data_IF_017711347775
#
_entry.id   IF_017711347775
#
_cell.length_a   1.000
_cell.length_b   1.000
_cell.length_c   1.000
_cell.angle_alpha   90.00
_cell.angle_beta   90.00
_cell.angle_gamma   90.00
#
_symmetry.space_group_name_H-M   'P 1'
#
loop_
_entity.id
_entity.type
_entity.pdbx_description
1 polymer ?
#
# COMPACT_ATOMS: atom_id res chain seq x y z
N UNK A 1 -32.64 22.20 28.57
CA UNK A 1 -32.50 21.46 27.21
C UNK A 1 -30.94 20.84 27.72
N UNK A 2 -30.52 19.91 27.92
CA UNK A 2 -29.43 19.01 28.37
C UNK A 2 -29.26 18.00 27.06
N UNK A 3 -28.31 18.98 26.09
CA UNK A 3 -27.44 18.28 25.31
C UNK A 3 -26.35 17.46 25.78
N UNK A 4 -26.81 16.35 25.59
CA UNK A 4 -26.10 15.18 25.98
C UNK A 4 -25.42 15.04 24.75
N UNK A 5 -23.60 15.20 24.97
CA UNK A 5 -22.82 15.20 23.47
C UNK A 5 -22.16 14.00 23.92
N UNK A 6 -22.59 12.63 23.11
CA UNK A 6 -21.61 11.42 23.30
C UNK A 6 -20.54 11.33 22.41
N UNK A 7 -19.57 11.42 23.16
CA UNK A 7 -18.28 11.54 22.64
C UNK A 7 -17.89 9.86 22.12
N UNK A 8 -17.85 9.99 21.04
CA UNK A 8 -17.15 8.59 20.19
C UNK A 8 -15.80 8.52 20.29
N UNK A 9 -15.60 7.49 21.34
CA UNK A 9 -13.79 7.30 21.16
C UNK A 9 -13.21 6.61 20.07
N UNK A 10 -13.27 7.21 18.97
CA UNK A 10 -12.49 6.44 17.81
C UNK A 10 -10.93 6.27 18.69
N UNK A 11 -11.29 4.58 18.39
CA UNK A 11 -9.73 3.84 19.12
C UNK A 11 -9.13 3.94 17.90
N UNK A 12 -7.92 4.75 18.00
CA UNK A 12 -6.79 3.91 16.84
C UNK A 12 -6.36 2.26 17.03
N UNK A 13 -6.48 1.48 16.25
CA UNK A 13 -5.98 0.31 16.66
C UNK A 13 -4.53 0.17 15.46
N UNK A 14 -3.64 1.15 15.75
CA UNK A 14 -2.43 0.63 15.17
C UNK A 14 -1.56 -0.82 15.62
N UNK A 15 -2.07 -1.67 15.01
CA UNK A 15 -1.35 -2.70 14.97
C UNK A 15 -0.31 -2.80 14.06
N UNK A 16 0.69 -2.88 14.62
CA UNK A 16 1.69 -3.29 13.32
C UNK A 16 2.18 -4.32 14.19
N UNK A 17 1.71 -5.27 13.77
CA UNK A 17 1.87 -6.71 13.76
C UNK A 17 2.61 -7.31 12.42
N UNK A 18 3.61 -7.03 12.40
CA UNK A 18 4.28 -8.05 11.06
C UNK A 18 4.99 -9.60 11.73
N UNK A 19 3.79 -10.49 10.76
CA UNK A 19 4.51 -11.79 10.77
C UNK A 19 5.25 -12.02 9.50
N UNK A 20 6.71 -12.05 10.18
CA UNK A 20 7.31 -12.70 9.51
C UNK A 20 7.09 -14.44 9.23
N UNK A 21 5.99 -14.49 8.19
CA UNK A 21 5.72 -15.24 7.77
C UNK A 21 6.52 -16.28 5.87
N UNK A 22 7.61 -17.09 6.76
CA UNK A 22 8.28 -17.70 5.71
C UNK A 22 6.88 -18.61 4.82
N UNK A 23 6.66 -17.82 3.73
CA UNK A 23 5.24 -18.33 2.81
C UNK A 23 6.65 -18.81 1.33
N UNK A 24 6.71 -19.84 1.31
CA UNK A 24 7.35 -20.23 -0.08
C UNK A 24 6.01 -20.37 -0.69
N UNK A 25 6.07 -18.89 -2.09
CA UNK A 25 4.52 -18.78 -3.20
C UNK A 25 5.31 -19.66 -4.30
N UNK A 26 4.82 -20.62 -4.31
CA UNK A 26 4.64 -21.38 -5.65
C UNK A 26 3.52 -20.90 -6.96
N UNK A 27 3.94 -20.09 -7.60
CA UNK A 27 3.45 -19.58 -8.73
C UNK A 27 1.71 -19.73 -8.83
N UNK A 28 1.14 -18.76 -9.55
CA UNK A 28 0.34 -18.93 -10.55
C UNK A 28 -0.55 -17.12 -10.62
N UNK A 29 -0.26 -16.48 -11.37
CA UNK A 29 -1.05 -15.18 -11.35
C UNK A 29 -0.42 -14.34 -12.49
N UNK A 30 -0.25 -15.04 -13.95
CA UNK A 30 0.15 -14.56 -15.15
C UNK A 30 0.04 -12.62 -15.48
N UNK A 31 -0.22 -12.07 -14.63
CA UNK A 31 -0.48 -10.29 -15.17
C UNK A 31 -0.46 -9.05 -14.18
N UNK A 32 -0.44 -9.47 -13.22
CA UNK A 32 0.21 -8.75 -11.51
C UNK A 32 1.60 -9.33 -11.13
N UNK A 33 1.72 -10.44 -11.54
CA UNK A 33 2.99 -10.87 -11.09
C UNK A 33 4.62 -9.82 -11.98
N UNK A 34 4.24 -9.29 -13.22
CA UNK A 34 5.28 -8.55 -14.11
C UNK A 34 5.77 -7.17 -12.84
N UNK A 35 4.32 -6.75 -12.29
CA UNK A 35 4.89 -5.21 -11.11
C UNK A 35 5.17 -5.85 -9.52
N UNK A 36 4.54 -6.84 -9.35
CA UNK A 36 4.82 -7.60 -8.00
C UNK A 36 6.19 -7.90 -7.66
N UNK A 37 6.79 -8.24 -9.09
CA UNK A 37 8.00 -9.30 -8.84
C UNK A 37 9.55 -8.19 -9.06
N UNK A 38 8.67 -6.99 -9.47
CA UNK A 38 9.82 -5.32 -9.58
C UNK A 38 9.91 -4.75 -8.15
N UNK A 39 8.67 -5.04 -7.22
CA UNK A 39 8.57 -4.40 -6.30
C UNK A 39 8.61 -4.96 -4.94
N UNK A 40 9.30 -6.49 -5.20
CA UNK A 40 8.80 -7.45 -4.15
C UNK A 40 8.13 -7.82 -3.59
N UNK A 41 8.00 -8.05 -2.44
CA UNK A 41 7.03 -8.79 -1.64
C UNK A 41 6.54 -7.88 -0.57
N UNK A 42 7.77 -7.13 -0.44
CA UNK A 42 7.23 -5.57 1.07
C UNK A 42 6.58 -4.81 -0.12
N UNK A 43 6.96 -4.50 -1.03
CA UNK A 43 6.39 -3.56 -2.24
C UNK A 43 4.94 -3.55 -2.72
N UNK A 44 4.51 -5.13 -2.82
CA UNK A 44 3.60 -5.69 -2.71
C UNK A 44 1.99 -5.74 -2.24
N UNK A 45 2.81 -5.56 -0.74
CA UNK A 45 2.18 -5.70 0.37
C UNK A 45 1.57 -4.04 0.72
N UNK A 46 2.64 -3.36 0.56
CA UNK A 46 2.32 -1.53 0.11
C UNK A 46 1.34 -1.34 -0.30
N UNK A 47 1.90 -1.60 -1.88
CA UNK A 47 0.75 -1.21 -2.72
C UNK A 47 -0.64 -1.93 -2.50
N UNK A 48 -0.99 -2.75 -2.18
CA UNK A 48 -2.37 -3.62 -1.73
C UNK A 48 -3.28 -2.77 -0.53
N UNK A 49 -1.81 -2.42 0.55
CA UNK A 49 -2.51 -1.30 1.54
C UNK A 49 -3.05 -0.11 1.09
N UNK A 50 -1.89 0.77 0.53
CA UNK A 50 -2.15 1.57 0.06
C UNK A 50 -3.91 1.48 -1.06
N UNK A 51 -3.83 0.78 -1.61
CA UNK A 51 -5.03 0.66 -2.43
C UNK A 51 -5.67 0.98 -1.95
N UNK A 52 -6.40 0.10 -0.69
CA UNK A 52 -7.83 -0.43 0.03
C UNK A 52 -7.92 1.40 1.11
N UNK A 53 -6.50 1.64 1.19
CA UNK A 53 -6.39 3.66 2.13
C UNK A 53 -6.99 4.65 1.12
N UNK A 54 -6.81 4.08 0.26
CA UNK A 54 -7.03 5.26 -0.99
C UNK A 54 -8.91 4.99 -1.58
N UNK A 55 -8.92 4.00 -0.92
CA UNK A 55 -10.47 3.47 -2.33
C UNK A 55 -10.16 3.42 -3.39
N UNK A 56 -9.33 3.41 -4.02
CA UNK A 56 -9.23 3.19 -5.29
C UNK A 56 -8.26 2.08 -5.54
N UNK A 57 -8.56 1.83 -7.32
CA UNK A 57 -8.13 0.59 -7.70
C UNK A 57 -6.58 0.91 -8.59
N UNK A 58 -5.31 1.35 -8.05
CA UNK A 58 -4.17 1.72 -8.87
C UNK A 58 -3.84 0.95 -10.17
N UNK A 59 -4.66 -0.23 -10.54
CA UNK A 59 -4.02 -1.00 -11.35
C UNK A 59 -5.02 -0.85 -12.74
N UNK A 60 -6.15 0.17 -12.95
CA UNK A 60 -7.51 0.53 -13.42
C UNK A 60 -8.00 1.82 -13.65
N UNK A 61 -7.18 2.92 -12.53
CA UNK A 61 -7.19 4.42 -12.25
C UNK A 61 -5.72 4.68 -12.31
N UNK A 62 -5.47 5.45 -13.03
CA UNK A 62 -4.30 6.24 -13.30
C UNK A 62 -4.42 7.35 -12.12
N UNK A 63 -5.08 7.87 -12.40
CA UNK A 63 -5.69 8.86 -11.27
C UNK A 63 -5.59 9.10 -9.54
N UNK A 64 -5.78 7.49 -9.50
CA UNK A 64 -5.79 6.90 -8.35
C UNK A 64 -4.36 6.60 -7.80
N UNK A 65 -2.98 6.50 -9.08
CA UNK A 65 -2.10 6.29 -8.82
C UNK A 65 -1.27 7.93 -8.41
N UNK A 66 -2.16 8.54 -8.21
CA UNK A 66 -0.92 10.02 -8.22
C UNK A 66 -2.00 10.64 -6.91
N UNK A 67 -1.64 10.51 -6.29
CA UNK A 67 -2.25 11.41 -4.68
C UNK A 67 -2.32 10.34 -3.00
N UNK A 68 -3.94 10.16 -2.36
CA UNK A 68 -3.69 9.53 -1.34
C UNK A 68 -2.72 7.87 -1.33
N UNK A 69 -3.40 7.48 -2.84
CA UNK A 69 -2.33 6.09 -2.99
C UNK A 69 -1.16 6.59 -3.05
N UNK A 70 -0.34 7.25 -3.80
CA UNK A 70 1.13 7.84 -3.77
C UNK A 70 1.78 7.90 -2.55
N UNK A 71 1.05 9.09 -1.73
CA UNK A 71 1.23 9.14 -0.27
C UNK A 71 1.38 7.77 0.79
N UNK A 72 0.62 7.12 0.64
CA UNK A 72 0.10 5.68 1.41
C UNK A 72 1.27 4.60 0.80
N UNK A 73 1.40 4.74 -0.31
CA UNK A 73 2.33 3.86 -1.00
C UNK A 73 3.97 4.13 -0.67
N UNK A 74 3.94 4.99 -0.60
CA UNK A 74 5.83 5.46 -0.28
C UNK A 74 5.99 5.74 0.82
N UNK A 75 4.82 5.96 2.17
CA UNK A 75 4.71 5.89 3.36
C UNK A 75 5.18 4.40 3.72
N UNK A 76 4.21 3.70 3.32
CA UNK A 76 4.66 2.20 3.50
C UNK A 76 5.99 1.93 3.56
N UNK A 77 6.02 2.23 1.93
CA UNK A 77 7.61 1.48 1.45
C UNK A 77 8.92 1.98 2.07
N UNK A 78 8.87 3.34 2.90
CA UNK A 78 9.48 3.89 3.34
C UNK A 78 10.18 3.62 4.71
N UNK A 79 8.68 2.87 5.53
CA UNK A 79 9.04 2.48 6.73
C UNK A 79 9.25 1.25 6.81
N UNK A 80 8.97 0.49 5.60
CA UNK A 80 8.31 -0.99 5.89
C UNK A 80 9.84 -2.10 5.09
N UNK A 81 9.92 -1.76 3.97
CA UNK A 81 10.53 -2.11 3.06
C UNK A 81 11.88 -1.80 3.05
N UNK A 82 12.69 -2.24 2.17
CA UNK A 82 14.23 -1.94 1.96
C UNK A 82 14.48 -1.09 0.96
N UNK A 83 15.61 -0.32 0.67
CA UNK A 83 15.69 0.00 0.11
C UNK A 83 15.69 0.28 -1.77
N UNK A 84 15.89 -0.65 -2.14
CA UNK A 84 15.50 -1.65 -3.38
C UNK A 84 13.87 -1.34 -3.95
N UNK A 85 12.97 -2.48 -2.71
CA UNK A 85 11.66 -2.31 -3.00
C UNK A 85 11.00 -0.79 -2.94
N UNK A 86 11.75 -0.32 -2.10
CA UNK A 86 11.00 0.97 -2.20
C UNK A 86 11.41 2.39 -3.23
N UNK A 87 13.03 1.77 -4.05
CA UNK A 87 13.32 2.91 -5.20
C UNK A 87 12.22 2.02 -6.46
N UNK A 88 12.24 0.82 -6.79
CA UNK A 88 11.59 -0.24 -7.35
C UNK A 88 9.89 0.39 -7.59
N UNK A 89 9.17 0.32 -6.30
CA UNK A 89 7.57 1.08 -6.18
C UNK A 89 7.86 2.45 -6.47
N UNK A 90 8.59 3.29 -6.18
CA UNK A 90 8.89 4.55 -6.96
C UNK A 90 9.02 4.82 -8.24
N UNK A 91 10.14 3.94 -8.83
CA UNK A 91 9.82 3.82 -10.54
C UNK A 91 8.88 3.14 -11.33
N UNK A 92 7.94 2.75 -10.48
CA UNK A 92 6.24 2.70 -11.25
C UNK A 92 5.39 3.21 -10.97
N UNK A 93 5.82 4.37 -10.45
CA UNK A 93 4.71 5.35 -9.88
C UNK A 93 5.26 6.83 -10.38
N UNK A 94 6.62 6.49 -11.09
CA UNK A 94 7.11 7.99 -11.79
C UNK A 94 6.37 8.58 -13.20
N UNK A 95 6.26 7.18 -13.76
CA UNK A 95 5.38 7.62 -15.85
C UNK A 95 3.61 7.74 -14.94
N UNK A 96 3.42 7.38 -14.12
CA UNK A 96 1.84 7.90 -13.80
C UNK A 96 1.47 8.97 -13.28
N UNK A 97 1.99 9.62 -12.92
CA UNK A 97 2.32 11.42 -11.99
C UNK A 97 2.18 12.33 -12.62
N UNK A 98 2.61 12.25 -14.13
CA UNK A 98 3.40 13.53 -14.86
C UNK A 98 2.27 14.27 -15.24
#
# INVERSE_FOLDING_TARGET
MRLSISLIVVALSTAFASPVTTLKSSNNDGELTTRGTRMGECGQDCWNEAAVRAKCDPNIDDNCLCGPFFDAVTTCTSQTCNTDENLATLDLLEPACE
#
